data_IF_018253733905
#
_entry.id   IF_018253733905
#
_cell.length_a   1.000
_cell.length_b   1.000
_cell.length_c   1.000
_cell.angle_alpha   90.00
_cell.angle_beta   90.00
_cell.angle_gamma   90.00
#
_symmetry.space_group_name_H-M   'P 1'
#
loop_
_entity.id
_entity.type
_entity.pdbx_description
1 polymer ?
#
# COMPACT_ATOMS: atom_id res chain seq x y z
N UNK A 1 -20.92 18.51 2.49
CA UNK A 1 -19.57 17.59 3.62
C UNK A 1 -18.27 18.43 2.15
N UNK A 2 -17.29 18.31 3.07
CA UNK A 2 -16.35 18.73 2.04
C UNK A 2 -15.64 17.45 1.49
N UNK A 3 -14.97 17.68 0.23
CA UNK A 3 -14.94 16.69 -0.41
C UNK A 3 -13.76 15.66 0.09
N UNK A 4 -13.03 16.24 0.86
CA UNK A 4 -11.46 15.27 0.91
C UNK A 4 -12.32 14.63 2.53
N UNK A 5 -13.10 14.95 3.09
CA UNK A 5 -14.22 13.73 3.55
C UNK A 5 -15.19 13.14 3.75
N UNK A 6 -15.59 13.41 2.52
CA UNK A 6 -16.31 12.32 1.65
C UNK A 6 -15.40 11.28 1.15
N UNK A 7 -14.76 11.83 0.54
CA UNK A 7 -13.23 10.78 0.06
C UNK A 7 -13.43 9.90 0.88
N UNK A 8 -12.60 10.22 2.32
CA UNK A 8 -12.17 9.14 3.22
C UNK A 8 -13.54 8.60 3.58
N UNK A 9 -14.40 8.72 3.10
CA UNK A 9 -15.87 7.95 3.64
C UNK A 9 -15.85 7.06 2.73
N UNK A 10 -16.05 7.39 1.25
CA UNK A 10 -16.44 6.42 0.26
C UNK A 10 -15.04 5.75 -0.44
N UNK A 11 -13.88 5.78 0.42
CA UNK A 11 -12.66 4.75 -0.01
C UNK A 11 -13.10 3.45 0.51
N UNK A 12 -12.61 2.58 -0.65
CA UNK A 12 -12.93 1.52 -0.44
C UNK A 12 -11.83 0.62 -1.16
N UNK A 13 -11.27 -0.56 -0.32
CA UNK A 13 -10.71 -1.95 -0.61
C UNK A 13 -11.24 -2.64 -1.62
N UNK A 14 -10.40 -2.51 -2.83
CA UNK A 14 -10.99 -2.96 -4.08
C UNK A 14 -9.93 -4.48 -4.44
N UNK A 15 -10.57 -5.47 -4.78
CA UNK A 15 -10.61 -6.66 -4.61
C UNK A 15 -10.73 -7.38 -6.37
N UNK A 16 -10.53 -6.87 -7.53
CA UNK A 16 -11.06 -6.87 -8.97
C UNK A 16 -10.00 -5.63 -9.75
N UNK A 17 -9.25 -5.85 -10.36
CA UNK A 17 -9.01 -4.88 -11.02
C UNK A 17 -8.12 -5.19 -12.26
N UNK A 18 -8.98 -4.18 -13.18
CA UNK A 18 -8.46 -4.18 -14.76
C UNK A 18 -7.01 -4.51 -14.98
N UNK A 19 -6.43 -5.26 -16.34
CA UNK A 19 -5.02 -5.59 -16.36
C UNK A 19 -4.24 -4.28 -17.02
N UNK A 20 -4.51 -3.34 -16.74
CA UNK A 20 -4.46 -1.76 -17.66
C UNK A 20 -3.47 -1.04 -16.66
N UNK A 21 -2.03 -0.49 -16.97
CA UNK A 21 -1.96 -0.15 -15.53
C UNK A 21 -1.88 1.17 -15.84
N UNK A 22 -2.35 1.68 -14.94
CA UNK A 22 -2.41 3.05 -14.40
C UNK A 22 -1.18 3.63 -15.20
N UNK A 23 -1.78 5.54 -15.38
CA UNK A 23 -0.56 6.30 -15.82
C UNK A 23 0.46 6.83 -15.35
N UNK A 24 1.59 6.80 -15.42
CA UNK A 24 2.85 6.91 -14.83
C UNK A 24 2.84 8.37 -13.63
N UNK A 25 2.39 8.89 -14.08
CA UNK A 25 1.80 10.66 -13.55
C UNK A 25 0.70 9.97 -12.83
N UNK A 26 -0.17 9.43 -12.66
CA UNK A 26 -0.90 9.14 -11.44
C UNK A 26 -0.59 8.03 -10.23
N UNK A 27 0.34 7.38 -11.09
CA UNK A 27 0.92 6.59 -9.76
C UNK A 27 2.15 7.71 -8.96
N UNK A 28 2.80 8.39 -9.59
CA UNK A 28 3.65 9.32 -9.17
C UNK A 28 2.84 10.35 -8.51
N UNK A 29 1.90 10.82 -8.25
CA UNK A 29 0.60 11.66 -7.54
C UNK A 29 0.68 10.74 -5.95
N UNK A 30 0.15 9.46 -6.37
CA UNK A 30 0.13 8.81 -5.52
C UNK A 30 1.33 8.30 -4.15
N UNK A 31 2.49 8.50 -4.50
CA UNK A 31 3.45 7.88 -4.25
C UNK A 31 3.88 9.43 -3.53
N UNK A 32 3.92 10.41 -4.17
CA UNK A 32 4.21 11.80 -3.71
C UNK A 32 3.35 12.01 -2.29
N UNK A 33 2.02 11.89 -2.91
CA UNK A 33 1.08 12.29 -1.54
C UNK A 33 1.29 11.36 -0.29
N UNK A 34 1.84 10.21 -0.98
CA UNK A 34 2.41 8.93 0.75
C UNK A 34 3.29 9.75 1.51
N UNK A 35 4.55 10.80 0.51
CA UNK A 35 5.19 11.08 1.06
C UNK A 35 4.89 12.43 1.98
N UNK A 36 4.22 12.84 1.80
CA UNK A 36 4.26 14.02 2.99
C UNK A 36 2.83 13.90 3.85
N UNK A 37 3.05 12.53 4.07
CA UNK A 37 2.02 11.48 5.70
C UNK A 37 2.97 12.62 6.55
N UNK A 38 1.82 12.34 7.57
CA UNK A 38 2.53 12.93 8.81
C UNK A 38 3.38 11.69 9.48
N UNK A 39 4.55 12.23 9.92
CA UNK A 39 5.63 11.42 10.63
C UNK A 39 5.63 11.80 11.85
N UNK A 40 6.77 10.41 12.77
CA UNK A 40 7.49 11.01 14.19
C UNK A 40 8.57 11.85 13.75
N UNK A 41 9.01 13.07 14.26
CA UNK A 41 9.81 14.23 14.62
C UNK A 41 10.38 14.56 13.16
N UNK A 42 9.45 14.70 11.91
CA UNK A 42 9.95 14.91 10.65
C UNK A 42 11.08 14.03 10.35
N UNK A 43 10.91 12.73 10.77
CA UNK A 43 12.17 11.74 10.14
C UNK A 43 11.95 11.45 9.26
N UNK A 44 11.33 11.52 8.48
CA UNK A 44 10.81 10.74 6.94
C UNK A 44 11.47 9.45 6.33
N UNK A 45 10.80 8.54 7.85
CA UNK A 45 11.85 7.42 8.24
C UNK A 45 11.06 5.96 7.29
N UNK A 46 10.53 6.68 5.99
CA UNK A 46 10.14 5.55 5.47
C UNK A 46 10.55 5.87 3.52
N UNK A 47 10.41 4.77 3.23
CA UNK A 47 10.78 4.79 1.70
C UNK A 47 9.20 3.96 0.57
N UNK A 48 9.44 4.34 -0.17
CA UNK A 48 8.64 3.37 -1.49
C UNK A 48 8.75 3.39 -2.38
N UNK A 49 8.68 1.37 -2.57
CA UNK A 49 8.93 0.82 -4.09
C UNK A 49 7.95 0.82 -4.58
N UNK A 50 8.02 1.58 -6.16
CA UNK A 50 6.93 1.52 -6.88
C UNK A 50 7.28 0.38 -8.08
N UNK A 51 6.04 -1.36 -8.13
CA UNK A 51 6.59 -1.97 -8.62
C UNK A 51 5.47 -2.03 -10.14
N UNK A 52 6.03 -1.47 -11.06
CA UNK A 52 5.08 -2.01 -12.42
C UNK A 52 5.26 -2.37 -13.17
N UNK A 53 7.05 -3.53 -12.89
CA UNK A 53 7.67 -4.59 -13.49
C UNK A 53 6.70 -5.77 -13.72
N UNK A 54 5.98 -6.43 -14.21
CA UNK A 54 5.03 -7.52 -14.42
C UNK A 54 5.94 -8.95 -13.64
N UNK A 55 6.82 -8.75 -14.02
CA UNK A 55 7.73 -9.69 -13.64
C UNK A 55 8.08 -10.14 -11.72
N UNK A 56 8.22 -9.01 -11.54
CA UNK A 56 8.74 -8.39 -10.09
C UNK A 56 7.28 -8.60 -9.50
N UNK A 57 5.77 -7.95 -9.92
CA UNK A 57 4.85 -8.06 -9.51
C UNK A 57 4.67 -9.55 -9.10
N UNK A 58 4.33 -10.01 -10.02
CA UNK A 58 4.28 -11.93 -9.96
C UNK A 58 4.70 -12.68 -9.00
N UNK A 59 6.08 -12.77 -9.09
CA UNK A 59 7.00 -12.87 -7.62
C UNK A 59 6.57 -12.46 -6.33
N UNK A 60 6.40 -11.18 -6.46
CA UNK A 60 6.04 -10.99 -4.96
C UNK A 60 4.80 -11.83 -4.85
N UNK A 61 3.42 -11.69 -5.46
CA UNK A 61 2.49 -12.36 -5.09
C UNK A 61 2.48 -13.68 -5.25
N UNK A 62 3.57 -14.66 -5.86
CA UNK A 62 3.84 -15.94 -5.40
C UNK A 62 4.07 -15.66 -3.75
N UNK A 63 5.06 -15.14 -3.68
CA UNK A 63 5.72 -15.60 -2.28
C UNK A 63 4.80 -14.79 -1.33
N UNK A 64 4.32 -13.75 -1.31
CA UNK A 64 3.02 -13.35 -0.26
C UNK A 64 1.78 -14.56 -0.30
N UNK A 65 1.76 -15.10 -1.39
CA UNK A 65 0.69 -16.38 -1.04
C UNK A 65 1.01 -17.50 -0.34
N UNK A 66 2.50 -17.64 -1.11
CA UNK A 66 3.33 -18.39 -0.16
C UNK A 66 2.89 -18.30 1.51
N UNK A 67 3.77 -17.10 1.88
CA UNK A 67 4.34 -16.49 3.68
C UNK A 67 2.37 -16.63 3.59
N UNK A 68 1.37 -16.49 3.21
CA UNK A 68 -0.18 -16.55 3.82
C UNK A 68 -0.87 -17.69 3.76
N UNK A 69 -0.01 -19.10 3.02
CA UNK A 69 -0.92 -19.92 3.12
C UNK A 69 -1.99 -20.10 2.22
N UNK A 70 -1.55 -19.35 1.35
CA UNK A 70 -3.26 -19.32 0.28
C UNK A 70 -2.69 -20.77 -0.92
N UNK A 71 -3.74 -21.10 -1.35
CA UNK A 71 -3.96 -22.23 -2.69
C UNK A 71 -2.94 -21.54 -3.68
N UNK A 72 -1.79 -22.40 -3.96
CA UNK A 72 -1.34 -22.52 -5.44
C UNK A 72 -2.43 -21.72 -6.50
N UNK A 73 -1.71 -20.69 -6.98
CA UNK A 73 -2.69 -19.72 -8.09
C UNK A 73 -3.42 -18.69 -7.69
N UNK A 74 -3.46 -18.53 -6.62
CA UNK A 74 -4.24 -17.41 -5.70
C UNK A 74 -3.47 -15.84 -5.83
N UNK A 75 -3.95 -14.90 -6.22
CA UNK A 75 -3.29 -13.94 -6.34
C UNK A 75 -3.60 -12.83 -5.02
N UNK A 76 -2.70 -12.65 -3.86
CA UNK A 76 -3.06 -11.61 -2.97
C UNK A 76 -3.45 -10.40 -3.59
N UNK A 77 -2.52 -10.06 -4.68
CA UNK A 77 -2.92 -8.71 -4.97
C UNK A 77 -4.01 -8.61 -6.37
N UNK A 78 -4.74 -9.49 -5.93
CA UNK A 78 -6.34 -9.44 -7.05
C UNK A 78 -6.01 -8.60 -8.19
N UNK A 79 -5.16 -8.96 -8.91
CA UNK A 79 -4.62 -8.54 -10.57
C UNK A 79 -4.57 -7.26 -10.60
N UNK A 80 -4.42 -6.55 -9.49
CA UNK A 80 -3.72 -5.12 -9.77
C UNK A 80 -2.32 -5.36 -10.35
N UNK A 81 -2.27 -4.56 -11.53
CA UNK A 81 -0.82 -4.12 -12.45
C UNK A 81 -0.14 -3.12 -11.37
N UNK A 82 -0.27 -2.38 -10.31
CA UNK A 82 0.94 -1.93 -9.94
C UNK A 82 1.23 -1.89 -8.43
N UNK A 83 1.87 -2.10 -7.90
CA UNK A 83 1.90 -2.68 -6.41
C UNK A 83 3.20 -1.25 -5.86
N UNK A 84 2.99 -0.66 -4.96
CA UNK A 84 3.81 0.57 -4.17
C UNK A 84 3.88 0.03 -2.19
N UNK A 85 5.30 -0.52 -2.54
CA UNK A 85 5.67 -1.23 -1.39
C UNK A 85 6.37 0.00 -0.30
N UNK A 86 5.54 -0.16 0.89
CA UNK A 86 6.37 0.55 1.57
C UNK A 86 6.77 0.12 3.04
N UNK A 87 8.43 0.83 2.88
CA UNK A 87 9.03 0.16 3.83
C UNK A 87 9.60 1.43 4.92
N UNK A 88 9.50 0.82 6.23
CA UNK A 88 10.57 1.89 6.59
C UNK A 88 11.69 1.33 7.91
N UNK A 89 12.90 2.26 8.15
CA UNK A 89 13.91 2.40 8.90
C UNK A 89 13.60 1.31 10.14
N UNK A 90 13.98 -0.04 10.17
CA UNK A 90 14.12 -0.76 11.13
C UNK A 90 14.30 -0.43 12.50
N UNK A 91 14.81 0.65 12.79
CA UNK A 91 15.76 1.29 13.88
C UNK A 91 14.79 2.45 14.33
N UNK A 92 13.88 2.93 13.50
CA UNK A 92 12.70 3.32 14.04
C UNK A 92 11.96 3.57 14.82
N UNK A 93 11.68 3.98 16.13
CA UNK A 93 10.67 3.30 16.99
C UNK A 93 9.21 3.76 16.46
N UNK A 94 9.05 4.70 15.65
CA UNK A 94 7.57 4.48 14.99
C UNK A 94 7.58 4.07 13.64
N UNK A 95 8.26 3.34 13.38
CA UNK A 95 8.29 2.77 11.75
C UNK A 95 6.84 2.42 11.42
N UNK A 96 6.13 1.71 12.39
CA UNK A 96 4.68 1.00 11.69
C UNK A 96 4.14 2.49 11.38
N UNK A 97 3.55 3.18 12.61
CA UNK A 97 3.02 4.34 12.89
C UNK A 97 3.00 5.22 11.57
N UNK A 98 4.40 5.81 11.17
CA UNK A 98 4.69 6.34 9.94
C UNK A 98 4.16 5.59 8.56
N UNK A 99 4.81 4.22 8.37
CA UNK A 99 4.55 3.82 7.17
C UNK A 99 3.31 3.28 7.06
N UNK A 100 2.34 3.12 7.97
CA UNK A 100 0.85 2.90 8.34
C UNK A 100 -0.11 4.54 7.86
N UNK A 101 0.61 5.57 8.02
CA UNK A 101 0.08 7.03 7.73
C UNK A 101 0.24 6.90 5.94
N UNK A 102 1.93 6.44 5.85
CA UNK A 102 2.06 6.59 4.20
C UNK A 102 1.09 5.88 3.54
N UNK A 103 0.61 4.43 3.83
CA UNK A 103 -0.06 4.04 2.71
C UNK A 103 -1.42 4.24 3.13
N UNK A 104 -2.03 5.31 4.38
CA UNK A 104 -3.19 5.81 4.28
C UNK A 104 -3.62 6.97 3.59
N UNK A 105 -2.38 7.72 2.76
CA UNK A 105 -2.10 9.11 2.16
C UNK A 105 -2.53 8.48 0.59
N UNK A 106 -1.62 7.28 0.52
CA UNK A 106 -1.32 6.71 -0.95
C UNK A 106 -3.16 6.13 -1.01
N UNK A 107 -3.36 5.87 -0.72
CA UNK A 107 -4.88 4.64 -0.63
C UNK A 107 -5.89 5.94 -0.85
N UNK A 108 -5.58 6.82 0.00
CA UNK A 108 -6.67 7.93 -0.45
C UNK A 108 -6.71 8.66 -1.78
N UNK A 109 -5.20 9.06 -1.70
CA UNK A 109 -4.99 9.68 -3.60
C UNK A 109 -5.18 8.96 -4.37
N UNK A 110 -5.12 7.85 -4.30
CA UNK A 110 -5.75 6.42 -5.69
C UNK A 110 -7.01 6.32 -6.06
N UNK A 111 -7.96 6.88 -4.62
CA UNK A 111 -9.47 7.16 -4.33
C UNK A 111 -9.54 8.30 -5.46
N UNK A 112 -8.94 9.84 -4.95
CA UNK A 112 -9.41 11.00 -5.90
C UNK A 112 -8.54 10.54 -7.30
N UNK A 113 -8.04 9.96 -7.56
CA UNK A 113 -7.43 9.83 -9.13
C UNK A 113 -8.41 9.00 -9.76
N UNK A 114 -9.25 8.48 -9.26
CA UNK A 114 -10.55 7.48 -9.41
C UNK A 114 -9.91 5.92 -10.02
N UNK A 115 -8.50 5.74 -9.24
CA UNK A 115 -7.94 4.06 -8.96
C UNK A 115 -8.50 3.21 -7.67
N UNK A 116 -8.36 2.48 -8.07
CA UNK A 116 -8.90 1.43 -7.00
C UNK A 116 -7.55 1.06 -6.12
N UNK A 117 -7.71 0.62 -4.82
CA UNK A 117 -6.70 0.11 -4.23
C UNK A 117 -6.88 -0.58 -3.08
N UNK A 118 -6.00 -0.99 -2.30
CA UNK A 118 -5.94 -1.94 -0.96
C UNK A 118 -4.78 -2.33 -0.49
N UNK A 119 -4.64 -2.56 0.77
CA UNK A 119 -3.60 -2.68 1.56
C UNK A 119 -3.44 -4.11 1.63
N UNK A 120 -2.39 -4.48 1.15
CA UNK A 120 -1.79 -6.08 1.46
C UNK A 120 -0.85 -6.04 2.06
N UNK A 121 -0.89 -7.14 3.35
CA UNK A 121 0.26 -7.38 4.25
C UNK A 121 0.98 -8.50 3.63
N UNK A 122 2.24 -8.71 4.50
CA UNK A 122 3.22 -9.81 4.34
C UNK A 122 4.48 -8.93 3.80
N UNK A 123 4.47 -7.79 3.49
CA UNK A 123 5.79 -6.87 2.82
C UNK A 123 7.05 -7.26 4.29
N UNK A 124 6.45 -7.36 5.56
CA UNK A 124 7.88 -7.69 6.38
C UNK A 124 8.36 -9.04 6.26
N UNK A 125 7.51 -10.05 5.99
CA UNK A 125 8.55 -11.56 5.90
C UNK A 125 9.01 -11.48 4.41
N UNK A 126 8.36 -11.05 3.53
CA UNK A 126 9.06 -11.00 2.50
C UNK A 126 10.36 -10.02 2.49
N UNK A 127 10.23 -8.95 2.86
CA UNK A 127 11.95 -8.05 2.76
C UNK A 127 12.83 -8.78 3.86
N UNK A 128 12.44 -9.53 4.82
CA UNK A 128 13.18 -10.23 5.31
C UNK A 128 14.38 -11.92 5.08
N UNK A 129 13.51 -12.07 3.17
CA UNK A 129 13.90 -12.46 2.44
C UNK A 129 15.05 -12.05 1.60
N UNK A 130 16.52 -13.05 1.29
CA UNK A 130 17.82 -12.32 0.42
C UNK A 130 17.63 -12.14 -0.19
N UNK A 131 16.74 -12.44 -1.32
CA UNK A 131 16.47 -11.99 -2.59
C UNK A 131 16.15 -10.37 -2.85
N UNK A 132 14.96 -10.34 -1.48
CA UNK A 132 14.03 -8.73 -1.59
C UNK A 132 15.62 -7.48 -0.75
N UNK A 133 16.49 -8.36 -0.24
CA UNK A 133 17.53 -7.51 0.41
C UNK A 133 18.65 -7.09 -0.75
N UNK A 134 18.46 -8.08 -1.53
CA UNK A 134 19.88 -7.76 -2.87
C UNK A 134 18.99 -6.57 -3.39
N UNK A 135 17.32 -6.56 -3.69
CA UNK A 135 16.77 -5.92 -4.68
C UNK A 135 16.57 -4.59 -4.16
N UNK A 136 16.83 -4.50 -2.52
CA UNK A 136 17.56 -2.97 -2.00
C UNK A 136 18.68 -2.86 -2.85
N UNK A 137 19.71 -3.34 -2.69
CA UNK A 137 21.09 -3.08 -2.89
C UNK A 137 21.24 -2.87 -4.38
N UNK A 138 20.21 -3.88 -5.65
CA UNK A 138 20.22 -3.36 -6.33
C UNK A 138 19.79 -1.64 -7.14
N UNK A 139 18.63 -1.32 -6.34
CA UNK A 139 18.12 -0.13 -5.98
C UNK A 139 18.90 1.57 -5.20
N UNK A 140 20.31 1.11 -5.12
CA UNK A 140 21.01 1.92 -4.09
C UNK A 140 20.17 2.11 -2.72
N UNK A 141 19.84 1.42 -2.19
CA UNK A 141 19.06 1.73 -0.88
C UNK A 141 19.62 0.84 -0.08
N UNK A 142 20.54 1.55 0.70
CA UNK A 142 21.12 1.48 2.15
C UNK A 142 20.53 1.60 3.47
N UNK A 143 20.66 0.79 4.67
CA UNK A 143 20.32 0.43 5.83
C UNK A 143 19.78 -0.58 6.03
N UNK A 144 18.92 -0.64 7.15
CA UNK A 144 17.93 -2.00 7.12
C UNK A 144 16.34 -1.11 7.60
N UNK A 145 15.68 -1.73 6.53
CA UNK A 145 14.34 -1.64 6.46
C UNK A 145 13.17 -2.43 6.91
N UNK A 146 12.40 -2.31 6.91
CA UNK A 146 11.43 -3.36 7.60
C UNK A 146 10.08 -3.04 6.58
N UNK A 147 9.69 -3.98 5.93
CA UNK A 147 8.03 -3.57 4.92
C UNK A 147 7.02 -3.32 5.98
N UNK A 148 6.26 -2.45 5.58
CA UNK A 148 4.81 -2.25 6.29
C UNK A 148 3.71 -2.85 5.49
N UNK A 149 3.53 -2.82 4.46
CA UNK A 149 2.60 -3.44 3.47
C UNK A 149 2.65 -3.11 2.10
N UNK A 150 1.73 -3.63 1.23
CA UNK A 150 2.09 -3.35 -0.45
C UNK A 150 0.61 -2.54 -0.59
N UNK A 151 0.48 -1.40 -1.24
CA UNK A 151 -0.66 -0.77 -1.84
C UNK A 151 -0.83 -1.33 -3.20
N UNK A 152 -1.32 -2.23 -3.33
CA UNK A 152 -2.05 -2.44 -4.53
C UNK A 152 -2.70 -1.73 -5.73
N UNK A 153 -2.82 -1.18 -6.49
CA UNK A 153 -3.04 0.01 -7.01
C UNK A 153 -3.50 -0.50 -8.61
N UNK A 154 -4.78 -0.17 -9.35
CA UNK A 154 -5.22 -0.08 -10.23
C UNK A 154 -6.50 0.03 -10.60
N UNK A 155 -6.96 0.41 -12.22
CA UNK A 155 -8.37 0.94 -12.19
C UNK A 155 -9.20 -0.40 -11.76
N UNK A 156 -10.28 0.05 -11.64
CA UNK A 156 -11.59 -0.68 -10.85
C UNK A 156 -11.99 -1.83 -11.93
N UNK A 157 -12.33 -3.11 -11.66
CA UNK A 157 -13.41 -3.95 -12.82
C UNK A 157 -14.02 -4.42 -11.97
N UNK A 158 -15.70 -3.65 -11.76
CA UNK A 158 -16.65 -3.88 -11.37
C UNK A 158 -17.46 -3.17 -10.00
N UNK A 159 -18.05 -3.51 -9.66
CA UNK A 159 -18.76 -2.77 -8.53
C UNK A 159 -17.97 -2.07 -7.10
N UNK A 160 -17.81 -0.89 -6.47
CA UNK A 160 -17.58 -0.67 -5.49
C UNK A 160 -17.94 -1.39 -4.28
N UNK A 161 -17.34 -2.53 -3.50
CA UNK A 161 -17.79 -2.87 -2.23
C UNK A 161 -18.78 -1.22 -1.54
N UNK A 162 -19.71 -1.80 -1.08
CA UNK A 162 -20.90 -0.85 -0.08
C UNK A 162 -20.28 -0.83 1.60
N UNK A 163 -20.14 0.57 2.06
CA UNK A 163 -19.08 0.69 3.02
C UNK A 163 -20.13 -0.16 4.35
N UNK A 164 -19.28 -1.43 5.43
CA UNK A 164 -19.82 -1.67 6.30
C UNK A 164 -20.66 -0.55 7.51
N UNK A 165 -21.78 -0.86 8.25
CA UNK A 165 -22.52 0.18 9.08
C UNK A 165 -21.19 0.59 10.16
N UNK A 166 -20.83 1.64 10.24
CA UNK A 166 -20.06 1.83 11.62
C UNK A 166 -20.81 1.31 13.02
N UNK A 167 -19.57 0.53 13.81
CA UNK A 167 -20.71 -0.15 14.84
C UNK A 167 -20.49 1.04 15.76
N UNK A 168 -21.54 1.16 16.37
CA UNK A 168 -21.77 2.30 18.06
C UNK A 168 -20.94 2.10 18.90
N UNK A 169 -20.95 3.66 19.90
CA UNK A 169 -20.20 3.20 20.99
C UNK A 169 -18.85 3.49 20.73
N UNK A 170 -18.41 4.46 19.43
CA UNK A 170 -16.98 4.71 18.79
C UNK A 170 -15.96 5.90 19.58
N UNK A 171 -17.10 6.62 19.80
CA UNK A 171 -16.68 7.82 20.27
C UNK A 171 -17.27 8.37 21.61
N UNK A 172 -16.70 8.71 22.75
CA UNK A 172 -16.39 9.23 23.82
C UNK A 172 -16.38 10.64 24.06
N UNK A 173 -17.32 11.96 24.12
CA UNK A 173 -16.81 12.78 24.46
C UNK A 173 -16.61 12.48 26.27
N UNK A 174 -15.65 14.02 26.42
CA UNK A 174 -15.18 14.67 27.47
C UNK A 174 -15.23 15.72 27.56
N UNK A 175 -16.37 16.82 28.27
CA UNK A 175 -16.61 17.98 28.38
C UNK A 175 -16.34 18.58 29.76
#
# INVERSE_FOLDING_TARGET
MNEIIKAMEERRSIRKFKPDMPAKEDLQQIVEAGLYAANGMGKQATITIAVTNKKLRDRLSAINAKIGGWKEGFDPFYGAPAILIVLADKNWANRVYDGSLVMGNMMLAAHFLNLGSIWIHRAKEEFELPEYQELLKELGVDGEWEGIGHCAVGYIDGEIPKAAKRKDNRVFWVE
#
